data_IF_495689035588
#
_entry.id   IF_495689035588
#
_cell.length_a   1.000
_cell.length_b   1.000
_cell.length_c   1.000
_cell.angle_alpha   90.00
_cell.angle_beta   90.00
_cell.angle_gamma   90.00
#
_symmetry.space_group_name_H-M   'P 1'
#
loop_
_entity.id
_entity.type
_entity.pdbx_description
1 polymer ?
#
# COMPACT_ATOMS: atom_id res chain seq x y z
N UNK A 1 -3.06 -1.40 28.08
CA UNK A 1 -3.92 -1.79 27.34
C UNK A 1 -3.50 -1.46 25.95
N UNK A 2 -3.04 -2.52 24.95
CA UNK A 2 -2.87 -1.70 23.70
C UNK A 2 -4.07 -0.95 22.80
N UNK A 3 -3.59 0.49 22.70
CA UNK A 3 -4.78 1.01 21.70
C UNK A 3 -4.60 0.57 20.43
N UNK A 4 -6.29 0.34 20.50
CA UNK A 4 -6.78 -0.22 18.72
C UNK A 4 -7.25 1.08 18.16
N UNK A 5 -6.64 0.98 17.18
CA UNK A 5 -6.65 2.53 15.94
C UNK A 5 -8.01 1.89 15.18
N UNK A 6 -9.20 2.46 14.80
CA UNK A 6 -9.95 2.33 14.00
C UNK A 6 -9.02 3.20 12.74
N UNK A 7 -8.78 2.88 12.06
CA UNK A 7 -8.34 4.15 10.51
C UNK A 7 -10.07 4.31 10.10
N UNK A 8 -11.06 5.67 10.24
CA UNK A 8 -11.96 6.59 9.58
C UNK A 8 -11.58 7.05 9.33
N UNK A 9 -11.95 7.57 7.38
CA UNK A 9 -11.17 8.00 6.49
C UNK A 9 -12.96 8.96 6.20
N UNK A 10 -12.87 10.17 6.67
CA UNK A 10 -13.73 11.39 6.13
C UNK A 10 -12.73 12.25 5.27
N UNK A 11 -13.04 12.55 4.21
CA UNK A 11 -12.52 13.17 3.03
C UNK A 11 -12.61 14.37 3.26
N UNK A 12 -11.92 15.30 2.70
CA UNK A 12 -11.75 16.68 2.79
C UNK A 12 -10.31 16.51 1.73
N UNK A 13 -9.95 15.99 0.58
CA UNK A 13 -8.85 16.56 -0.47
C UNK A 13 -9.23 16.00 -1.92
N UNK A 14 -9.58 16.98 -2.77
CA UNK A 14 -9.34 17.15 -4.03
C UNK A 14 -8.32 16.33 -4.31
N UNK A 15 -8.09 15.16 -5.25
CA UNK A 15 -7.22 14.69 -6.26
C UNK A 15 -7.74 14.60 -7.53
N UNK A 16 -7.32 15.35 -8.50
CA UNK A 16 -7.73 15.08 -9.24
C UNK A 16 -6.85 13.80 -10.53
N UNK A 17 -7.67 13.25 -11.17
CA UNK A 17 -7.32 12.11 -11.70
C UNK A 17 -6.62 12.02 -13.10
N UNK A 18 -5.43 11.62 -13.14
CA UNK A 18 -5.01 11.85 -14.72
C UNK A 18 -4.63 10.44 -15.55
N UNK A 19 -5.38 10.55 -16.09
CA UNK A 19 -5.52 9.53 -16.97
C UNK A 19 -4.18 9.34 -17.63
N UNK A 20 -3.69 7.92 -17.61
CA UNK A 20 -2.32 8.12 -18.19
C UNK A 20 -2.02 5.95 -18.54
N UNK A 21 -2.42 5.92 -19.60
CA UNK A 21 -1.76 4.45 -20.37
C UNK A 21 -1.83 3.10 -19.88
N UNK A 22 -2.14 2.43 -20.10
CA UNK A 22 -1.53 1.04 -19.71
C UNK A 22 -1.01 0.59 -21.00
N UNK A 23 0.08 0.41 -20.84
CA UNK A 23 1.16 -0.68 -21.67
C UNK A 23 1.31 -1.91 -21.40
N UNK A 24 1.08 -2.74 -22.39
CA UNK A 24 1.13 -4.18 -22.32
C UNK A 24 2.02 -4.60 -22.06
N UNK A 25 2.68 -5.42 -20.91
CA UNK A 25 3.99 -6.45 -20.69
C UNK A 25 3.19 -7.84 -21.07
N UNK A 26 3.96 -7.88 -22.24
CA UNK A 26 4.19 -9.15 -22.43
C UNK A 26 4.63 -9.90 -21.30
N UNK A 27 4.61 -10.96 -21.31
CA UNK A 27 5.30 -12.34 -20.38
C UNK A 27 6.19 -13.28 -20.68
N UNK A 28 7.66 -13.08 -20.67
CA UNK A 28 8.28 -14.65 -20.41
C UNK A 28 9.88 -13.82 -20.45
N UNK A 29 10.35 -14.56 -19.52
CA UNK A 29 12.18 -14.73 -19.58
C UNK A 29 13.39 -14.37 -20.16
N UNK A 30 12.92 -13.88 -21.31
CA UNK A 30 13.80 -13.23 -22.26
C UNK A 30 14.11 -12.09 -22.20
N UNK A 31 13.66 -11.21 -20.74
CA UNK A 31 14.61 -9.98 -21.05
C UNK A 31 15.41 -9.91 -20.40
N UNK A 32 15.54 -10.48 -19.27
CA UNK A 32 16.78 -10.50 -18.29
C UNK A 32 17.87 -10.79 -18.98
N UNK A 33 17.77 -11.51 -20.17
CA UNK A 33 19.56 -12.10 -21.12
C UNK A 33 19.83 -10.96 -21.74
N UNK A 34 18.32 -10.27 -22.06
CA UNK A 34 18.66 -9.21 -23.81
C UNK A 34 18.93 -7.78 -22.86
N UNK A 35 18.66 -7.32 -21.65
CA UNK A 35 19.53 -6.40 -20.43
C UNK A 35 20.63 -6.82 -20.80
N UNK A 36 21.46 -7.48 -20.61
CA UNK A 36 22.63 -7.74 -20.47
C UNK A 36 23.55 -7.20 -22.03
N UNK A 37 22.73 -7.82 -22.54
CA UNK A 37 23.62 -6.89 -24.34
C UNK A 37 23.46 -6.14 -24.61
N UNK A 38 23.09 -4.89 -23.91
CA UNK A 38 23.04 -3.91 -24.68
C UNK A 38 23.60 -2.69 -23.44
N UNK A 39 24.32 -2.85 -22.44
CA UNK A 39 25.29 -2.37 -21.50
C UNK A 39 26.56 -1.06 -22.41
N UNK A 40 26.25 -0.22 -22.11
CA UNK A 40 27.34 1.00 -23.08
C UNK A 40 29.17 0.53 -22.21
N UNK A 41 29.62 0.69 -23.27
CA UNK A 41 31.02 0.07 -23.11
C UNK A 41 31.61 0.89 -21.87
N UNK A 42 31.86 0.16 -20.79
CA UNK A 42 32.64 0.07 -19.23
C UNK A 42 33.66 0.88 -18.69
N UNK A 43 33.66 1.59 -18.55
CA UNK A 43 34.99 2.47 -17.49
C UNK A 43 35.80 1.54 -16.95
N UNK A 44 36.98 1.54 -17.45
CA UNK A 44 37.83 0.64 -16.68
C UNK A 44 38.14 0.90 -15.02
N UNK A 45 37.82 1.87 -15.03
CA UNK A 45 37.69 2.56 -13.21
C UNK A 45 36.40 2.65 -12.68
N UNK A 46 35.29 2.15 -13.51
CA UNK A 46 34.04 2.18 -12.61
C UNK A 46 34.23 0.63 -12.28
N UNK A 47 33.67 0.07 -11.01
CA UNK A 47 33.29 -1.40 -10.30
C UNK A 47 31.84 -1.11 -10.56
N UNK A 48 31.50 -2.40 -11.53
CA UNK A 48 30.08 -2.21 -11.18
C UNK A 48 29.32 -3.30 -9.40
N UNK A 49 28.70 -2.30 -8.77
CA UNK A 49 28.24 -3.24 -7.21
C UNK A 49 27.26 -4.10 -8.20
N UNK A 50 26.78 -5.58 -7.72
CA UNK A 50 25.09 -6.31 -7.34
C UNK A 50 24.50 -5.39 -6.89
N UNK A 51 23.29 -5.41 -7.99
CA UNK A 51 22.32 -4.64 -6.98
C UNK A 51 20.91 -5.75 -7.50
N UNK A 52 21.14 -6.62 -7.23
CA UNK A 52 19.31 -7.81 -6.98
C UNK A 52 18.42 -7.23 -6.16
N UNK A 53 17.50 -7.85 -7.02
CA UNK A 53 16.56 -7.53 -6.15
C UNK A 53 15.78 -9.50 -5.08
N UNK A 54 15.25 -9.44 -3.90
CA UNK A 54 14.70 -10.40 -3.50
C UNK A 54 13.55 -10.75 -3.47
N UNK A 55 12.43 -10.27 -3.96
CA UNK A 55 11.24 -10.61 -4.25
C UNK A 55 10.66 -11.73 -4.22
N UNK A 56 11.37 -13.04 -4.59
CA UNK A 56 11.25 -14.55 -4.78
C UNK A 56 12.34 -14.83 -3.81
N UNK A 57 12.72 -14.14 -2.36
CA UNK A 57 13.43 -14.57 -0.81
C UNK A 57 12.59 -13.85 -0.06
N UNK A 58 11.33 -14.67 -0.13
CA UNK A 58 10.42 -14.10 1.27
C UNK A 58 10.49 -14.99 2.60
N UNK A 59 12.00 -14.39 3.31
CA UNK A 59 12.19 -14.90 4.40
C UNK A 59 11.05 -14.24 5.63
N UNK A 60 10.99 -14.46 6.18
CA UNK A 60 10.05 -14.09 7.63
C UNK A 60 9.63 -12.58 7.53
N UNK A 61 8.68 -12.54 8.63
CA UNK A 61 7.88 -11.39 9.85
C UNK A 61 7.44 -10.28 8.52
N UNK A 62 6.46 -9.65 9.29
CA UNK A 62 6.03 -7.99 8.83
C UNK A 62 7.58 -7.07 8.87
N UNK A 63 8.10 -7.11 10.09
CA UNK A 63 9.17 -6.25 9.55
C UNK A 63 10.60 -6.19 8.94
N UNK A 64 11.09 -7.48 8.90
CA UNK A 64 11.79 -8.20 8.03
C UNK A 64 11.39 -8.08 6.01
N UNK A 65 10.25 -8.39 6.02
CA UNK A 65 9.85 -8.64 4.83
C UNK A 65 9.05 -7.06 4.06
N UNK A 66 8.29 -6.21 5.17
CA UNK A 66 8.27 -5.03 4.37
C UNK A 66 8.53 -3.96 5.01
N UNK A 67 9.08 -3.91 5.87
CA UNK A 67 10.01 -2.32 6.38
C UNK A 67 10.92 -2.37 6.76
N UNK A 68 12.04 -3.44 6.71
CA UNK A 68 13.49 -3.48 6.47
C UNK A 68 14.38 -2.74 5.05
N UNK A 69 14.75 -2.12 5.48
CA UNK A 69 15.76 -0.99 5.08
C UNK A 69 17.22 -1.92 5.16
N UNK A 70 18.10 -1.72 4.13
CA UNK A 70 19.51 -1.94 4.56
C UNK A 70 20.29 -0.41 4.29
N UNK A 71 21.06 -0.13 5.58
CA UNK A 71 21.98 1.18 5.27
C UNK A 71 23.34 1.26 4.15
N UNK A 72 23.33 1.59 3.33
CA UNK A 72 23.89 1.65 1.99
C UNK A 72 25.28 2.69 2.45
N UNK A 73 24.77 4.14 2.95
CA UNK A 73 25.67 5.12 3.37
C UNK A 73 24.68 5.85 4.50
N UNK A 74 25.21 6.76 4.98
CA UNK A 74 24.25 7.88 5.73
C UNK A 74 23.34 8.12 5.88
N UNK A 75 23.47 8.37 4.14
CA UNK A 75 21.37 9.01 4.10
C UNK A 75 21.15 8.21 3.13
N UNK A 76 21.20 6.76 2.39
CA UNK A 76 21.37 6.09 1.56
C UNK A 76 20.63 4.17 2.27
N UNK A 77 19.39 4.43 1.69
CA UNK A 77 18.92 3.08 2.50
C UNK A 77 18.43 2.17 1.10
N UNK A 78 18.62 0.79 1.20
CA UNK A 78 17.83 0.20 -0.02
C UNK A 78 17.04 -1.15 0.83
N UNK A 79 16.00 -1.33 0.20
CA UNK A 79 14.96 -2.25 0.06
C UNK A 79 15.25 -3.25 -1.13
N UNK A 80 15.35 -4.29 -0.77
CA UNK A 80 15.52 -5.70 -1.48
C UNK A 80 14.27 -6.65 -1.47
N UNK A 81 13.18 -6.81 -0.74
CA UNK A 81 12.31 -7.28 0.09
C UNK A 81 10.97 -6.47 -0.76
N UNK A 82 10.27 -6.75 -1.99
CA UNK A 82 9.27 -5.94 -2.27
C UNK A 82 8.19 -7.03 -3.01
N UNK A 83 7.04 -6.18 -2.37
CA UNK A 83 5.94 -6.97 -2.68
C UNK A 83 5.08 -5.87 -3.58
N UNK A 84 4.76 -7.01 -4.55
CA UNK A 84 3.34 -6.51 -5.24
C UNK A 84 2.36 -6.21 -4.52
N UNK A 85 1.90 -5.40 -5.33
CA UNK A 85 0.51 -4.90 -5.18
C UNK A 85 -0.68 -5.37 -5.49
N UNK A 86 -0.34 -6.11 -6.50
CA UNK A 86 -1.41 -7.13 -6.71
C UNK A 86 -0.77 -8.05 -7.88
N UNK A 87 -1.02 -9.35 -7.53
CA UNK A 87 -0.27 -10.50 -8.24
C UNK A 87 0.21 -10.16 -9.48
N UNK A 88 -1.36 -10.05 -10.05
CA UNK A 88 -1.05 -10.09 -11.72
C UNK A 88 -0.17 -8.86 -12.31
N UNK A 89 0.57 -7.87 -11.28
CA UNK A 89 1.42 -6.75 -11.67
C UNK A 89 2.64 -6.42 -10.99
N UNK A 90 3.93 -6.95 -11.72
CA UNK A 90 5.14 -6.73 -11.36
C UNK A 90 5.23 -4.93 -10.56
N UNK A 91 4.27 -4.26 -9.65
CA UNK A 91 4.34 -3.19 -9.39
C UNK A 91 4.04 -3.44 -7.99
N UNK A 92 5.48 -2.29 -7.19
CA UNK A 92 5.73 -2.30 -5.97
C UNK A 92 4.52 -1.93 -5.01
N UNK A 93 3.96 -2.62 -4.14
CA UNK A 93 2.62 -2.18 -3.25
C UNK A 93 3.29 -0.55 -2.78
N UNK A 94 2.30 0.30 -3.08
CA UNK A 94 2.19 1.49 -2.68
C UNK A 94 3.21 1.84 -1.48
N UNK A 95 1.69 1.67 -0.24
CA UNK A 95 2.27 1.37 1.32
C UNK A 95 3.28 0.82 1.86
N UNK A 96 3.97 -0.10 1.02
CA UNK A 96 5.45 -0.65 1.68
C UNK A 96 6.27 0.92 0.69
N UNK A 97 6.01 1.08 -0.27
CA UNK A 97 7.04 2.24 -0.60
C UNK A 97 6.67 3.51 0.23
N UNK A 98 5.67 3.66 1.12
CA UNK A 98 5.47 4.39 1.53
C UNK A 98 6.58 4.31 3.02
N UNK A 99 5.84 3.15 4.05
CA UNK A 99 6.40 2.54 4.71
C UNK A 99 8.15 2.04 5.35
N UNK A 100 8.71 1.92 3.83
CA UNK A 100 9.90 1.67 3.89
C UNK A 100 10.80 3.30 3.64
N UNK A 101 9.92 4.42 3.29
CA UNK A 101 10.29 5.48 2.94
C UNK A 101 10.17 6.49 4.46
N UNK A 102 9.08 6.43 5.48
CA UNK A 102 9.14 6.79 6.81
C UNK A 102 10.50 6.30 7.40
N UNK A 103 10.23 4.78 7.13
CA UNK A 103 11.33 3.70 8.00
C UNK A 103 12.98 4.56 8.15
N UNK A 104 13.08 4.78 6.59
CA UNK A 104 14.73 4.96 6.04
C UNK A 104 14.86 6.62 6.86
N UNK A 105 13.80 7.48 6.71
CA UNK A 105 13.63 8.85 7.22
C UNK A 105 14.21 8.64 8.64
N UNK A 106 13.19 7.83 9.69
CA UNK A 106 13.15 8.05 10.55
C UNK A 106 14.47 7.87 11.67
N UNK A 107 15.10 6.31 10.49
CA UNK A 107 16.43 6.15 10.89
C UNK A 107 17.63 7.01 11.07
N UNK A 108 17.05 8.63 10.58
CA UNK A 108 18.17 9.38 10.67
C UNK A 108 17.83 10.75 11.36
N UNK A 109 16.71 10.43 12.39
CA UNK A 109 16.78 11.11 13.43
C UNK A 109 17.06 10.65 14.88
N UNK A 110 17.28 11.29 15.78
CA UNK A 110 17.51 11.12 17.44
C UNK A 110 15.95 10.40 17.67
N UNK A 111 16.14 9.39 18.97
CA UNK A 111 15.24 8.77 19.17
C UNK A 111 13.60 9.83 19.74
N UNK A 112 14.01 10.84 20.18
CA UNK A 112 13.22 11.03 20.89
C UNK A 112 12.28 12.17 20.25
N UNK A 113 12.56 11.95 18.10
CA UNK A 113 11.48 12.68 17.54
C UNK A 113 10.81 11.58 17.21
N UNK A 114 9.36 11.78 16.76
CA UNK A 114 8.64 11.45 16.64
C UNK A 114 7.64 12.07 15.17
N UNK A 115 7.64 10.96 14.00
CA UNK A 115 6.92 11.59 13.00
C UNK A 115 5.32 11.81 13.17
N UNK A 116 5.13 12.80 12.72
CA UNK A 116 3.82 13.14 12.99
C UNK A 116 3.36 14.17 11.79
N UNK A 117 3.64 14.14 10.68
CA UNK A 117 2.95 14.32 9.16
C UNK A 117 3.60 13.68 7.87
N UNK A 118 3.64 13.41 6.72
CA UNK A 118 4.07 12.91 5.66
C UNK A 118 3.57 13.32 4.94
N UNK A 119 3.98 14.21 3.58
CA UNK A 119 3.40 13.72 2.28
C UNK A 119 4.14 13.37 1.02
N UNK A 120 3.47 13.00 0.55
CA UNK A 120 4.14 11.91 -0.95
C UNK A 120 3.52 11.91 -2.02
N UNK A 121 4.15 11.95 -2.89
CA UNK A 121 3.90 11.89 -4.89
C UNK A 121 4.28 10.68 -4.89
N UNK A 122 3.50 9.15 -5.45
CA UNK A 122 3.77 8.50 -6.73
C UNK A 122 4.47 8.92 -8.12
N UNK A 123 4.91 8.94 -8.64
CA UNK A 123 5.73 9.28 -9.89
C UNK A 123 6.09 8.17 -11.00
N UNK A 124 6.49 7.66 -10.66
CA UNK A 124 6.47 6.43 -11.41
C UNK A 124 6.27 4.74 -10.71
N UNK A 125 5.75 3.76 -11.73
CA UNK A 125 5.70 2.33 -11.06
C UNK A 125 7.01 1.92 -10.72
N UNK A 126 7.09 1.65 -9.32
CA UNK A 126 8.47 0.44 -8.90
C UNK A 126 8.30 -0.68 -9.02
N UNK A 127 9.22 -1.14 -10.05
CA UNK A 127 9.11 -2.54 -10.44
C UNK A 127 9.81 -3.87 -8.91
N UNK A 128 9.17 -4.58 -8.73
CA UNK A 128 9.78 -5.66 -7.74
C UNK A 128 10.92 -6.33 -7.87
N UNK A 129 11.12 -6.31 -9.10
CA UNK A 129 12.28 -7.33 -9.88
C UNK A 129 13.71 -6.57 -9.42
N UNK A 130 13.70 -5.32 -9.08
CA UNK A 130 14.72 -4.17 -8.83
C UNK A 130 14.78 -3.66 -7.54
N UNK A 131 15.50 -4.13 -6.38
CA UNK A 131 15.53 -2.90 -5.24
C UNK A 131 15.47 -1.68 -5.44
N UNK A 132 14.85 -0.99 -4.24
CA UNK A 132 14.63 0.72 -4.16
C UNK A 132 15.80 1.10 -3.13
N UNK A 133 16.15 2.50 -3.87
CA UNK A 133 17.22 3.38 -2.89
C UNK A 133 16.08 4.21 -2.68
N UNK A 134 16.05 4.32 -1.21
CA UNK A 134 15.87 5.42 -0.46
C UNK A 134 16.81 6.50 -0.52
N UNK A 135 17.19 7.91 -0.98
CA UNK A 135 17.87 8.76 -0.26
C UNK A 135 17.24 9.84 0.18
N UNK A 136 17.88 9.91 1.25
CA UNK A 136 17.68 10.81 2.47
C UNK A 136 18.09 12.35 2.74
N UNK A 137 17.35 13.18 1.77
CA UNK A 137 17.89 14.69 2.43
C UNK A 137 17.53 15.30 3.66
N UNK A 138 18.49 15.67 4.60
CA UNK A 138 18.54 15.73 5.67
C UNK A 138 18.23 18.00 5.89
N UNK A 139 16.92 17.94 5.56
CA UNK A 139 16.45 19.62 5.12
C UNK A 139 16.95 20.25 6.27
N UNK A 140 16.33 19.64 8.15
CA UNK A 140 16.47 20.86 8.93
C UNK A 140 16.75 19.58 10.18
N UNK A 141 17.43 20.15 11.27
CA UNK A 141 17.40 19.40 12.60
C UNK A 141 17.26 21.21 13.48
N UNK A 142 16.16 20.98 14.56
CA UNK A 142 16.06 22.29 14.86
C UNK A 142 15.41 21.11 16.10
N UNK A 143 15.35 22.10 17.37
CA UNK A 143 15.20 21.90 18.95
C UNK A 143 14.52 20.89 18.62
N UNK A 144 12.82 20.92 18.23
CA UNK A 144 11.90 20.18 18.08
C UNK A 144 11.43 19.50 17.16
N UNK A 145 11.50 20.30 16.10
CA UNK A 145 11.02 19.82 14.89
C UNK A 145 12.66 19.15 13.84
N UNK A 146 12.32 18.22 13.28
CA UNK A 146 13.15 17.76 11.98
C UNK A 146 12.27 17.57 10.95
N UNK A 147 12.96 17.97 9.84
CA UNK A 147 12.55 17.70 8.16
C UNK A 147 13.18 16.95 7.69
N UNK A 148 12.67 16.14 7.22
CA UNK A 148 13.72 15.13 5.62
C UNK A 148 12.59 14.97 4.66
N UNK A 149 13.47 14.83 3.49
CA UNK A 149 12.90 14.73 1.97
C UNK A 149 13.20 13.15 1.71
N UNK A 150 12.58 12.47 1.14
CA UNK A 150 13.27 11.11 0.54
C UNK A 150 12.60 11.10 -0.75
N UNK A 151 13.34 10.36 -1.94
CA UNK A 151 13.61 10.07 -2.84
C UNK A 151 13.51 8.34 -2.91
N UNK A 152 12.55 7.75 -3.38
CA UNK A 152 12.69 6.56 -4.01
C UNK A 152 13.29 6.44 -5.64
N UNK A 153 14.29 5.57 -5.63
CA UNK A 153 14.88 5.42 -6.64
C UNK A 153 15.11 3.87 -7.26
N UNK A 154 14.76 3.91 -8.27
CA UNK A 154 15.02 2.34 -9.42
C UNK A 154 15.56 2.85 -10.77
N UNK A 155 16.34 2.48 -10.76
CA UNK A 155 17.34 3.12 -12.58
C UNK A 155 17.31 4.07 -12.69
N UNK A 156 18.22 5.07 -11.79
CA UNK A 156 18.05 6.03 -11.80
C UNK A 156 17.07 7.14 -11.70
N UNK A 157 15.86 6.48 -11.73
CA UNK A 157 14.91 7.40 -11.81
C UNK A 157 14.04 7.41 -10.51
N UNK A 158 13.51 8.57 -10.27
CA UNK A 158 12.51 8.81 -8.88
C UNK A 158 11.07 7.98 -9.30
N UNK A 159 10.93 7.08 -8.60
CA UNK A 159 9.41 6.27 -8.64
C UNK A 159 8.65 6.76 -7.22
N UNK A 160 8.99 7.46 -6.50
CA UNK A 160 8.82 8.04 -5.57
C UNK A 160 9.10 9.55 -5.07
N UNK A 161 8.31 10.40 -4.03
CA UNK A 161 8.87 11.40 -3.57
C UNK A 161 8.21 11.36 -1.83
N UNK A 162 8.80 11.39 -0.73
CA UNK A 162 7.81 12.06 0.48
C UNK A 162 8.66 13.36 1.07
N UNK A 163 7.93 14.01 1.98
CA UNK A 163 8.46 14.71 3.23
C UNK A 163 7.98 14.45 4.45
N UNK A 164 8.67 14.40 5.10
CA UNK A 164 8.60 13.86 6.78
C UNK A 164 8.43 14.73 7.40
N UNK A 165 7.77 15.15 8.29
CA UNK A 165 8.47 16.15 9.85
C UNK A 165 8.09 15.50 10.70
N UNK A 166 9.37 15.19 11.79
CA UNK A 166 9.36 14.96 12.97
C UNK A 166 9.42 15.51 13.97
N UNK A 167 8.84 15.86 15.13
CA UNK A 167 8.73 16.32 16.33
C UNK A 167 8.64 15.71 17.76
N UNK A 168 8.87 16.34 18.82
CA UNK A 168 9.62 15.37 20.06
C UNK A 168 8.45 15.39 20.54
N UNK A 169 8.68 14.64 21.61
CA UNK A 169 7.26 14.64 22.99
C UNK A 169 7.59 15.98 23.19
N UNK A 170 6.43 16.58 23.72
CA UNK A 170 6.20 17.60 24.69
C UNK A 170 4.60 17.33 24.86
N UNK A 171 4.28 18.39 25.94
CA UNK A 171 3.32 18.35 26.73
C UNK A 171 2.15 19.13 25.74
N UNK A 172 0.64 18.75 26.03
CA UNK A 172 -0.18 18.95 24.78
C UNK A 172 -0.54 20.18 25.86
N UNK A 173 -0.96 20.94 25.28
CA UNK A 173 -1.51 22.10 25.46
C UNK A 173 -3.23 22.35 25.24
N UNK A 174 -3.49 21.33 24.00
CA UNK A 174 -4.71 21.75 24.31
C UNK A 174 -4.88 19.81 23.62
N UNK A 175 -6.31 19.19 24.03
CA UNK A 175 -6.18 17.83 23.69
C UNK A 175 -8.24 18.20 23.48
N UNK A 176 -7.83 17.48 21.92
CA UNK A 176 -9.59 17.19 21.30
C UNK A 176 -9.59 16.35 19.88
N UNK A 177 -10.20 15.49 20.09
CA UNK A 177 -10.67 14.41 18.50
C UNK A 177 -11.91 14.14 18.65
N UNK A 178 -12.50 13.94 17.46
CA UNK A 178 -13.50 13.67 17.02
C UNK A 178 -13.88 12.34 17.58
N UNK A 179 -14.96 12.40 18.10
CA UNK A 179 -15.52 10.97 18.71
C UNK A 179 -15.38 10.23 18.08
N UNK A 180 -15.24 8.35 18.11
CA UNK A 180 -15.01 7.68 17.20
C UNK A 180 -16.32 6.92 16.78
N UNK A 181 -16.73 6.79 15.32
CA UNK A 181 -17.51 6.17 15.01
C UNK A 181 -18.33 4.71 15.97
N UNK A 182 -19.21 4.71 16.12
CA UNK A 182 -20.30 3.32 16.61
C UNK A 182 -20.15 2.59 15.64
N UNK A 183 -19.69 1.38 15.67
CA UNK A 183 -19.26 0.16 14.58
C UNK A 183 -19.56 -0.84 15.39
N UNK A 184 -19.48 -2.06 14.56
CA UNK A 184 -19.32 -3.38 14.95
C UNK A 184 -18.15 -3.89 15.89
N UNK A 185 -17.70 -4.28 16.87
CA UNK A 185 -16.72 -4.43 17.92
C UNK A 185 -15.97 -5.84 16.74
N UNK A 186 -14.51 -5.70 16.73
CA UNK A 186 -13.39 -6.87 15.97
C UNK A 186 -14.19 -8.23 16.36
N UNK A 187 -14.61 -8.52 17.67
CA UNK A 187 -14.66 -9.67 18.18
C UNK A 187 -15.88 -10.43 17.29
N UNK A 188 -16.83 -9.66 17.13
CA UNK A 188 -18.43 -10.20 16.30
C UNK A 188 -18.04 -9.89 15.32
N UNK A 189 -16.83 -9.67 14.74
CA UNK A 189 -16.11 -9.80 13.01
C UNK A 189 -15.32 -10.67 12.74
N UNK A 190 -15.83 -11.43 11.15
CA UNK A 190 -14.79 -12.32 10.75
C UNK A 190 -13.86 -11.59 10.07
N UNK A 191 -12.40 -12.29 10.10
CA UNK A 191 -11.63 -12.19 9.25
C UNK A 191 -11.70 -11.98 7.49
N UNK A 192 -11.39 -11.41 6.24
CA UNK A 192 -12.11 -10.86 5.38
C UNK A 192 -11.78 -12.55 4.25
N UNK A 193 -10.75 -13.22 4.25
CA UNK A 193 -10.18 -14.45 3.97
C UNK A 193 -11.28 -15.21 4.37
N UNK A 194 -11.70 -15.64 5.64
CA UNK A 194 -12.43 -16.65 5.85
C UNK A 194 -13.71 -16.21 5.27
N UNK A 195 -14.64 -14.99 4.77
CA UNK A 195 -15.81 -14.31 4.66
C UNK A 195 -15.75 -14.91 2.77
N UNK A 196 -14.50 -14.43 2.38
CA UNK A 196 -14.11 -15.01 0.67
C UNK A 196 -14.51 -16.60 1.12
N UNK A 197 -13.62 -17.17 1.75
CA UNK A 197 -13.74 -18.85 1.56
C UNK A 197 -14.75 -19.06 1.48
N UNK A 198 -15.85 -19.14 2.70
CA UNK A 198 -17.18 -19.73 3.21
C UNK A 198 -18.17 -19.30 1.99
N UNK A 199 -17.84 -18.09 1.52
CA UNK A 199 -18.52 -17.75 0.63
C UNK A 199 -18.99 -18.37 -1.16
N UNK A 200 -17.35 -19.01 -1.04
CA UNK A 200 -17.11 -19.96 -2.53
C UNK A 200 -17.28 -20.83 -2.35
N UNK A 201 -18.25 -21.32 -0.87
CA UNK A 201 -18.22 -22.67 -0.44
C UNK A 201 -19.89 -22.64 -0.41
N UNK A 202 -20.40 -21.89 -0.15
CA UNK A 202 -22.10 -21.93 -0.03
C UNK A 202 -22.67 -21.93 -1.13
N UNK A 203 -23.21 -22.49 -1.60
CA UNK A 203 -24.06 -23.07 -3.02
C UNK A 203 -25.46 -22.06 -3.17
N UNK A 204 -25.88 -20.61 -2.40
CA UNK A 204 -26.49 -19.72 -2.62
C UNK A 204 -26.03 -18.86 -3.42
N UNK A 205 -24.79 -18.60 -3.35
CA UNK A 205 -23.96 -18.04 -4.12
C UNK A 205 -23.60 -18.34 -5.78
N UNK A 206 -24.20 -16.96 -6.52
CA UNK A 206 -23.73 -17.35 -8.35
C UNK A 206 -22.58 -17.78 -8.44
N UNK A 207 -22.48 -18.84 -9.31
CA UNK A 207 -21.41 -18.95 -10.48
C UNK A 207 -20.64 -18.06 -10.69
N UNK A 208 -21.50 -17.18 -11.43
CA UNK A 208 -20.61 -15.65 -11.28
C UNK A 208 -20.21 -14.67 -10.13
N UNK A 209 -20.85 -14.69 -9.16
CA UNK A 209 -19.71 -14.01 -8.00
C UNK A 209 -19.08 -15.05 -7.71
N UNK A 210 -18.85 -16.33 -7.71
CA UNK A 210 -18.08 -17.07 -7.29
C UNK A 210 -16.39 -17.05 -7.94
N UNK A 211 -16.38 -16.66 -9.63
CA UNK A 211 -15.88 -16.63 -10.32
C UNK A 211 -15.22 -15.13 -9.97
N UNK A 212 -15.64 -14.16 -9.75
CA UNK A 212 -15.56 -12.55 -9.67
C UNK A 212 -14.78 -12.83 -7.95
N UNK A 213 -15.10 -13.61 -6.90
CA UNK A 213 -14.42 -13.80 -5.93
C UNK A 213 -12.87 -14.29 -6.07
N UNK A 214 -12.98 -15.29 -6.76
CA UNK A 214 -12.19 -16.24 -6.85
C UNK A 214 -10.79 -15.48 -7.75
N UNK A 215 -11.21 -14.36 -8.89
CA UNK A 215 -10.48 -13.36 -8.93
C UNK A 215 -9.91 -12.36 -8.45
N UNK A 216 -10.27 -12.12 -7.23
CA UNK A 216 -10.18 -10.63 -6.49
C UNK A 216 -9.29 -11.55 -5.38
N UNK A 217 -9.39 -12.35 -4.76
CA UNK A 217 -8.24 -13.63 -3.72
C UNK A 217 -7.25 -14.05 -4.39
N UNK A 218 -7.43 -14.13 -5.85
CA UNK A 218 -5.91 -14.30 -6.53
C UNK A 218 -5.21 -12.86 -6.91
N UNK A 219 -5.74 -11.84 -6.81
CA UNK A 219 -4.91 -10.47 -7.21
C UNK A 219 -4.29 -10.31 -5.59
N UNK A 220 -4.89 -10.72 -4.81
CA UNK A 220 -4.32 -10.32 -3.14
C UNK A 220 -3.28 -10.98 -2.78
N UNK A 221 -1.85 -10.47 -2.63
CA UNK A 221 -0.70 -11.41 -2.34
C UNK A 221 -0.94 -11.97 -1.18
N UNK A 222 -0.62 -13.27 -1.31
CA UNK A 222 -0.46 -14.14 -0.20
C UNK A 222 0.51 -13.79 1.26
N UNK A 223 1.11 -13.40 1.34
CA UNK A 223 2.18 -12.26 2.28
C UNK A 223 1.32 -11.02 3.25
N UNK A 224 -0.09 -10.58 2.44
CA UNK A 224 -0.48 -9.60 3.29
C UNK A 224 -1.20 -10.33 4.12
N UNK A 225 -1.77 -11.88 3.65
CA UNK A 225 -2.93 -12.31 4.56
C UNK A 225 -2.09 -12.81 5.79
N UNK A 226 -0.98 -13.49 5.45
CA UNK A 226 -0.17 -13.72 6.65
C UNK A 226 0.58 -12.50 7.74
N UNK A 227 0.45 -11.60 7.50
CA UNK A 227 0.95 -10.29 8.56
C UNK A 227 -0.13 -9.25 8.81
N UNK A 228 -1.43 -9.22 8.39
CA UNK A 228 -2.27 -8.87 9.11
C UNK A 228 -3.88 -8.88 9.02
N UNK A 229 -4.66 -9.24 9.51
CA UNK A 229 -6.14 -9.59 9.64
C UNK A 229 -6.87 -7.87 9.42
N UNK A 230 -7.71 -8.42 8.91
CA UNK A 230 -8.44 -7.35 8.16
C UNK A 230 -10.49 -8.13 8.54
N UNK A 231 -10.71 -7.05 8.91
CA UNK A 231 -12.27 -7.56 9.70
C UNK A 231 -13.07 -6.49 9.39
N UNK A 232 -13.76 -6.52 7.53
CA UNK A 232 -14.62 -5.34 7.18
C UNK A 232 -15.67 -5.55 8.90
N UNK A 233 -16.10 -4.21 9.18
CA UNK A 233 -17.94 -3.89 9.51
C UNK A 233 -18.67 -4.48 8.37
N UNK A 234 -18.85 -3.55 6.79
CA UNK A 234 -19.49 -3.70 6.13
C UNK A 234 -19.49 -5.03 5.11
N UNK A 235 -19.97 -5.93 5.10
CA UNK A 235 -20.06 -7.57 4.24
C UNK A 235 -20.21 -6.65 3.12
N UNK A 236 -21.30 -6.37 2.57
CA UNK A 236 -21.23 -6.08 1.29
C UNK A 236 -20.44 -5.08 0.62
N UNK A 237 -19.47 -4.52 1.28
CA UNK A 237 -17.92 -4.42 0.58
C UNK A 237 -17.69 -4.97 -0.17
N UNK A 238 -17.55 -6.69 -0.35
CA UNK A 238 -16.88 -7.26 -1.03
C UNK A 238 -17.54 -8.15 -1.58
N UNK A 239 -18.81 -8.91 -1.14
CA UNK A 239 -19.36 -9.99 -1.31
C UNK A 239 -21.16 -9.99 -1.85
N UNK A 240 -21.47 -8.65 -1.59
CA UNK A 240 -23.03 -8.46 -1.77
C UNK A 240 -23.73 -7.04 -2.55
N UNK A 241 -23.96 -8.03 -3.94
CA UNK A 241 -24.92 -6.61 -3.93
C UNK A 241 -25.51 -5.85 -2.99
N UNK A 242 -25.64 -4.64 -2.90
CA UNK A 242 -26.33 -4.24 -1.42
C UNK A 242 -27.91 -3.69 -2.07
N UNK A 243 -28.24 -3.98 -3.42
CA UNK A 243 -29.22 -3.31 -4.39
C UNK A 243 -29.02 -1.59 -4.17
N UNK A 244 -28.46 -1.31 -3.44
CA UNK A 244 -28.81 0.27 -2.96
C UNK A 244 -28.40 1.34 -4.18
N UNK A 245 -29.35 1.63 -4.62
CA UNK A 245 -29.03 2.95 -5.75
C UNK A 245 -28.01 4.27 -5.29
N UNK A 246 -27.88 4.32 -3.94
CA UNK A 246 -27.17 5.66 -3.64
C UNK A 246 -26.06 5.04 -2.63
N UNK A 247 -25.23 4.21 -2.95
CA UNK A 247 -23.65 3.51 -2.42
C UNK A 247 -22.85 4.60 -1.74
N UNK A 248 -22.74 5.04 -0.37
CA UNK A 248 -21.96 6.14 0.16
C UNK A 248 -20.50 5.39 -0.37
N UNK A 249 -19.49 6.42 -0.14
CA UNK A 249 -18.26 6.42 -0.28
C UNK A 249 -17.88 5.99 0.95
N UNK A 250 -18.07 5.37 1.87
CA UNK A 250 -17.61 5.12 3.44
C UNK A 250 -17.39 3.77 3.50
N UNK A 251 -16.40 3.35 4.40
CA UNK A 251 -15.92 1.77 4.58
C UNK A 251 -15.45 1.90 6.20
N UNK A 252 -15.72 0.48 6.78
CA UNK A 252 -14.98 0.80 7.82
C UNK A 252 -14.46 -0.67 8.15
N UNK A 253 -13.12 -0.90 9.05
CA UNK A 253 -12.87 -2.12 8.64
C UNK A 253 -11.83 -2.01 10.22
N UNK A 254 -11.90 -3.29 10.72
CA UNK A 254 -10.64 -3.25 12.17
C UNK A 254 -9.67 -4.12 11.30
N UNK A 255 -8.13 -3.44 11.17
CA UNK A 255 -7.38 -4.05 11.16
C UNK A 255 -5.93 -4.44 12.30
N UNK A 256 -5.21 -5.41 12.07
CA UNK A 256 -4.35 -5.77 13.04
C UNK A 256 -3.24 -6.65 12.48
N UNK A 257 -1.91 -5.95 12.96
CA UNK A 257 -0.38 -6.76 12.64
C UNK A 257 -1.00 -8.19 13.52
N UNK A 258 -0.51 -9.44 12.54
CA UNK A 258 -0.46 -10.64 13.26
C UNK A 258 0.73 -10.89 14.13
N UNK A 259 1.25 -10.11 13.95
CA UNK A 259 2.90 -10.42 14.42
C UNK A 259 2.90 -9.90 15.66
N UNK A 260 4.24 -9.57 16.17
CA UNK A 260 4.44 -8.48 17.42
C UNK A 260 5.40 -8.05 16.42
N UNK A 261 5.11 -6.63 16.59
CA UNK A 261 6.25 -5.45 15.47
C UNK A 261 6.83 -4.97 16.99
N UNK A 262 7.00 -5.53 18.07
CA UNK A 262 8.03 -4.63 19.44
C UNK A 262 7.42 -3.18 19.94
N UNK A 263 8.33 -2.39 20.46
CA UNK A 263 7.54 -1.36 21.64
C UNK A 263 8.00 -0.28 20.89
N UNK A 264 8.74 -0.07 19.71
CA UNK A 264 9.43 1.04 18.95
C UNK A 264 8.38 1.90 18.83
N UNK A 265 7.59 2.99 18.97
CA UNK A 265 6.59 3.64 18.41
C UNK A 265 6.77 4.36 17.13
N UNK A 266 8.02 4.52 16.68
CA UNK A 266 8.71 4.78 15.26
C UNK A 266 8.02 3.52 14.77
N UNK A 267 8.12 2.57 14.67
CA UNK A 267 8.20 1.26 13.73
C UNK A 267 6.35 1.03 13.69
N UNK A 268 5.48 1.25 15.00
CA UNK A 268 4.15 1.19 14.64
C UNK A 268 3.55 1.84 13.91
N UNK A 269 4.47 3.72 13.67
CA UNK A 269 4.12 4.63 12.73
C UNK A 269 4.48 4.01 11.31
N UNK A 270 5.63 3.56 11.14
CA UNK A 270 5.69 2.77 9.98
C UNK A 270 4.63 1.58 9.16
N UNK A 271 4.15 0.84 9.71
CA UNK A 271 3.14 -0.05 10.43
C UNK A 271 1.86 0.45 9.47
N UNK A 272 1.60 1.54 10.52
CA UNK A 272 0.36 2.48 10.03
C UNK A 272 0.73 2.84 8.89
N UNK A 273 1.61 4.00 8.67
CA UNK A 273 1.67 4.60 7.11
C UNK A 273 1.78 3.44 5.68
N UNK A 274 2.46 2.11 6.23
CA UNK A 274 2.10 0.95 5.52
C UNK A 274 0.93 0.59 5.01
N UNK A 275 -0.06 0.44 6.32
CA UNK A 275 -1.50 0.07 5.99
C UNK A 275 -2.24 1.13 5.61
N UNK A 276 -2.23 2.36 5.47
CA UNK A 276 -3.07 3.45 5.43
C UNK A 276 -3.19 3.30 3.48
N UNK A 277 -2.40 3.18 2.77
CA UNK A 277 -2.73 2.92 1.32
C UNK A 277 -3.27 1.78 0.83
N UNK A 278 -3.99 0.47 2.26
CA UNK A 278 -4.05 -0.22 1.35
C UNK A 278 -6.00 0.23 0.98
N UNK A 279 -6.98 0.61 1.39
CA UNK A 279 -8.29 0.34 1.50
C UNK A 279 -8.83 1.88 0.63
N UNK A 280 -8.12 2.81 0.77
CA UNK A 280 -8.66 4.11 0.46
C UNK A 280 -8.86 4.00 -0.90
N UNK A 281 -8.09 3.96 -1.96
CA UNK A 281 -8.83 3.53 -3.69
C UNK A 281 -9.97 2.78 -3.43
N UNK A 282 -10.24 1.69 -2.76
CA UNK A 282 -11.43 0.92 -2.70
C UNK A 282 -13.02 1.70 -2.51
N UNK A 283 -12.42 2.58 -1.55
CA UNK A 283 -13.56 3.20 -1.16
C UNK A 283 -13.92 4.61 -1.83
N UNK A 284 -13.00 5.03 -2.45
CA UNK A 284 -13.33 5.77 -3.31
C UNK A 284 -14.48 4.53 -4.72
N UNK A 285 -13.86 4.33 -4.95
CA UNK A 285 -14.79 3.39 -6.45
C UNK A 285 -15.79 2.78 -6.14
N UNK A 286 -16.08 2.88 -5.17
CA UNK A 286 -17.37 2.11 -4.17
C UNK A 286 -18.49 2.86 -4.99
N UNK A 287 -19.25 3.66 -4.95
CA UNK A 287 -20.27 4.79 -5.70
C UNK A 287 -20.15 4.34 -7.19
N UNK A 288 -18.80 3.72 -7.54
CA UNK A 288 -18.88 4.05 -8.78
C UNK A 288 -18.56 2.62 -9.78
N UNK A 289 -18.65 1.34 -8.60
CA UNK A 289 -18.35 0.06 -8.95
C UNK A 289 -19.43 -0.43 -9.92
N UNK A 290 -18.86 -1.15 -11.17
CA UNK A 290 -19.97 -1.49 -12.05
C UNK A 290 -20.31 -3.21 -11.93
N UNK A 291 -20.51 -3.26 -10.21
CA UNK A 291 -21.18 -4.12 -9.73
C UNK A 291 -22.65 -4.39 -10.30
N UNK A 292 -23.24 -2.62 -10.56
CA UNK A 292 -24.37 -2.45 -10.84
C UNK A 292 -24.23 -2.25 -12.42
N UNK A 293 -24.89 -3.40 -12.74
CA UNK A 293 -25.15 -3.37 -14.59
C UNK A 293 -26.61 -2.34 -14.63
N UNK A 294 -26.02 -1.10 -14.86
CA UNK A 294 -27.80 -0.16 -15.39
C UNK A 294 -27.96 -0.72 -15.93
N UNK A 295 -28.95 -0.81 -16.59
CA UNK A 295 -29.53 -1.18 -17.89
C UNK A 295 -29.58 0.10 -18.66
N UNK A 296 -29.34 1.18 -18.23
CA UNK A 296 -29.52 2.58 -18.99
C UNK A 296 -28.00 2.43 -19.96
N UNK A 297 -26.62 1.88 -19.64
CA UNK A 297 -25.54 1.66 -20.27
C UNK A 297 -25.28 0.59 -21.26
N UNK A 298 -26.46 -0.19 -21.55
CA UNK A 298 -26.56 -0.75 -22.78
C UNK A 298 -27.29 -0.21 -23.77
N UNK A 299 -27.06 1.12 -24.20
CA UNK A 299 -27.36 1.69 -24.78
C UNK A 299 -27.43 1.50 -26.80
N UNK A 300 -28.04 0.25 -27.09
CA UNK A 300 -28.63 -0.09 -27.83
C UNK A 300 -29.95 0.31 -28.06
N UNK A 301 -30.39 1.18 -28.91
CA UNK A 301 -31.69 2.08 -29.30
C UNK A 301 -31.99 1.30 -30.45
N UNK A 302 -32.89 0.23 -30.04
CA UNK A 302 -33.65 -1.10 -30.81
C UNK A 302 -34.24 -0.36 -32.47
N UNK A 303 -33.98 1.16 -32.64
CA UNK A 303 -35.34 2.10 -33.09
C UNK A 303 -33.96 3.06 -34.50
N UNK A 304 -32.78 2.06 -34.79
CA UNK A 304 -31.76 2.01 -35.78
C UNK A 304 -31.48 1.60 -36.81
N UNK A 305 -32.63 0.78 -36.98
CA UNK A 305 -31.59 -0.37 -38.25
C UNK A 305 -33.16 -0.23 -39.21
N UNK A 306 -32.86 0.66 -40.46
CA UNK A 306 -33.71 0.47 -41.48
C UNK A 306 -32.78 1.47 -42.42
#
# INVERSE_FOLDING_TARGET
MPSEKIIVTDEDTTLSVANGYVRKFEKGSDEAEKEHANRPRQLTNVTYVEFSSRADDMKAGLIDTFLNVELVDSNIYMARHLLKGRQSLPAVYGGQVIGQALAAAAATVDDSYKPHSLHSYFIQTGSVYKPILYMIDRVSDRRSFCTRVVKAIQDGQAIFTCQVSFHKDEPDAIVHQHEMPVVTPPEELRDFRDIIEDSLRDDKVTVAMKAMLKAKLKEVPPAFDRVFEFRPVDRGMYYEDSGEENVQPRTSMWLRAKENIGDDPRLHQCVAAYISDCTMLETAIKPHSILQPRPEHLGLDPTCID
#
